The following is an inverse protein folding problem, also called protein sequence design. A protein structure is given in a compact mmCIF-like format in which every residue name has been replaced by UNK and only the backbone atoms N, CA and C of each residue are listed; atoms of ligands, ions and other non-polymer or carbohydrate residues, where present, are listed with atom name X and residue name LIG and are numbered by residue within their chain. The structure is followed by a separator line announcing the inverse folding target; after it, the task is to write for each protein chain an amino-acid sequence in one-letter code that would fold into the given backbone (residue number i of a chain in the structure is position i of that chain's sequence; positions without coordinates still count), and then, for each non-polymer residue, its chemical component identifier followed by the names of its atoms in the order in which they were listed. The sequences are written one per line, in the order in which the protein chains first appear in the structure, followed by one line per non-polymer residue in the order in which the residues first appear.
data_IF_309418834493
#
_entry.id   IF_309418834493
#
_cell.length_a   1.000
_cell.length_b   1.000
_cell.length_c   1.000
_cell.angle_alpha   90.00
_cell.angle_beta   90.00
_cell.angle_gamma   90.00
#
_symmetry.space_group_name_H-M   'P 1'
#
loop_
_entity.id
_entity.type
_entity.pdbx_description
1 polymer ?
#
# COMPACT_ATOMS: atom_id res chain seq x y z
N UNK A 1 -62.30 -6.21 -44.83
CA UNK A 1 -61.24 -6.37 -44.48
C UNK A 1 -60.51 -5.48 -43.18
N UNK A 2 -60.46 -6.24 -42.55
CA UNK A 2 -59.57 -6.19 -41.18
C UNK A 2 -58.49 -5.58 -40.62
N UNK A 3 -57.80 -4.69 -41.30
CA UNK A 3 -56.70 -4.31 -40.77
C UNK A 3 -56.21 -4.32 -39.31
N UNK A 4 -55.42 -5.25 -38.60
CA UNK A 4 -54.85 -5.57 -37.13
C UNK A 4 -53.70 -4.85 -37.48
N UNK A 5 -53.39 -3.54 -36.62
CA UNK A 5 -52.20 -2.81 -36.02
C UNK A 5 -51.41 -3.62 -34.84
N UNK A 6 -50.50 -4.32 -35.27
CA UNK A 6 -49.54 -4.75 -33.96
C UNK A 6 -48.91 -3.50 -33.68
N UNK A 7 -49.34 -2.82 -31.97
CA UNK A 7 -48.10 -2.29 -31.39
C UNK A 7 -47.19 -2.83 -31.17
N UNK A 8 -45.99 -3.56 -31.71
CA UNK A 8 -44.65 -3.56 -30.77
C UNK A 8 -43.85 -2.79 -29.60
N UNK A 9 -44.36 -3.16 -28.93
CA UNK A 9 -43.65 -2.34 -27.59
C UNK A 9 -41.69 -2.73 -27.35
N UNK A 10 -41.27 -1.83 -28.18
CA UNK A 10 -39.81 -1.50 -27.89
C UNK A 10 -39.47 -1.76 -25.85
N UNK A 11 -39.11 -2.71 -25.50
CA UNK A 11 -38.54 -2.47 -24.24
C UNK A 11 -37.52 -2.44 -24.18
N UNK A 12 -36.83 -1.10 -23.96
CA UNK A 12 -35.14 -0.87 -23.70
C UNK A 12 -34.67 -0.96 -22.58
N UNK A 13 -33.81 -2.53 -22.55
CA UNK A 13 -33.58 -2.34 -21.16
C UNK A 13 -32.35 -1.89 -21.02
N UNK A 14 -32.40 -0.66 -20.00
CA UNK A 14 -31.23 0.22 -19.40
C UNK A 14 -30.47 -0.79 -18.67
N UNK A 15 -29.32 -1.39 -19.08
CA UNK A 15 -28.33 -1.51 -18.46
C UNK A 15 -27.94 -0.91 -17.43
N UNK A 16 -28.31 -0.82 -15.90
CA UNK A 16 -27.67 0.12 -14.97
C UNK A 16 -26.41 -0.93 -14.63
N UNK A 17 -25.31 -0.33 -15.70
CA UNK A 17 -23.96 -0.72 -15.33
C UNK A 17 -23.82 -0.38 -14.06
N UNK A 18 -23.22 -1.22 -13.07
CA UNK A 18 -22.55 -0.85 -11.79
C UNK A 18 -20.95 -0.31 -12.19
N UNK A 19 -20.83 1.21 -12.02
CA UNK A 19 -19.71 1.56 -12.03
C UNK A 19 -18.74 0.70 -11.09
N UNK A 20 -18.48 0.00 -11.14
CA UNK A 20 -17.53 -1.14 -10.55
C UNK A 20 -16.29 0.50 -10.08
N UNK A 21 -16.26 0.84 -9.35
CA UNK A 21 -15.09 2.14 -8.57
C UNK A 21 -13.52 1.52 -8.91
N UNK A 22 -12.87 1.43 -10.16
CA UNK A 22 -11.57 1.51 -10.00
C UNK A 22 -11.19 1.90 -8.55
N UNK A 23 -10.64 0.22 -7.94
CA UNK A 23 -9.63 0.92 -6.36
C UNK A 23 -8.72 1.71 -6.92
N UNK A 24 -8.72 2.78 -6.22
CA UNK A 24 -7.83 3.96 -6.65
C UNK A 24 -7.54 4.91 -5.68
N UNK A 25 -7.35 6.13 -5.89
CA UNK A 25 -7.31 7.17 -4.17
C UNK A 25 -8.96 7.62 -4.33
N UNK A 26 -9.13 7.58 -3.03
CA UNK A 26 -10.29 8.40 -2.83
C UNK A 26 -10.75 9.56 -2.91
N UNK A 27 -12.19 9.69 -3.27
CA UNK A 27 -12.75 10.84 -4.52
C UNK A 27 -12.42 12.09 -3.75
N UNK A 28 -11.62 12.17 -2.62
CA UNK A 28 -11.81 13.58 -1.39
C UNK A 28 -10.14 13.77 -1.38
N UNK A 29 -10.06 15.09 -1.23
CA UNK A 29 -8.80 15.98 -0.88
C UNK A 29 -8.00 15.88 0.67
N UNK A 30 -7.36 15.21 0.77
CA UNK A 30 -6.70 15.28 2.41
C UNK A 30 -5.44 16.19 2.41
N UNK A 31 -5.74 17.09 2.82
CA UNK A 31 -4.49 18.06 3.79
C UNK A 31 -4.03 17.64 5.09
N UNK A 32 -3.31 17.49 5.47
CA UNK A 32 -2.45 17.50 7.00
C UNK A 32 -1.34 18.72 6.98
N UNK A 33 -1.62 19.44 8.01
CA UNK A 33 -0.97 20.52 8.23
C UNK A 33 0.62 20.16 8.94
N UNK A 34 1.57 20.49 8.56
CA UNK A 34 2.89 20.05 8.75
C UNK A 34 3.62 20.08 10.67
N UNK A 35 3.04 20.43 10.91
CA UNK A 35 3.33 20.06 12.68
C UNK A 35 2.49 18.91 12.80
N UNK A 36 1.09 18.30 12.41
CA UNK A 36 0.39 16.65 12.87
C UNK A 36 1.30 16.23 11.99
N UNK A 37 1.57 16.06 11.03
CA UNK A 37 2.93 15.19 10.29
C UNK A 37 4.23 15.13 10.94
N UNK A 38 4.54 16.17 11.67
CA UNK A 38 5.91 16.36 12.26
C UNK A 38 5.72 15.55 13.65
N UNK A 39 4.70 15.87 14.34
CA UNK A 39 4.41 14.67 15.85
C UNK A 39 4.15 13.53 15.86
N UNK A 40 3.00 12.98 14.40
CA UNK A 40 3.02 11.60 13.59
C UNK A 40 4.75 11.23 13.66
N UNK A 41 5.66 11.55 13.13
CA UNK A 41 6.55 10.68 12.66
C UNK A 41 7.33 10.46 13.80
N UNK A 42 7.44 11.74 14.77
CA UNK A 42 8.17 11.21 16.19
C UNK A 42 7.77 9.60 16.61
N UNK A 43 6.52 9.82 16.37
CA UNK A 43 5.97 8.70 17.38
C UNK A 43 5.74 7.19 16.53
N UNK A 44 5.78 7.10 14.69
CA UNK A 44 5.13 6.73 14.34
C UNK A 44 3.79 6.68 14.11
N UNK A 45 2.85 6.61 13.11
CA UNK A 45 1.62 6.31 12.76
C UNK A 45 1.20 6.63 11.47
N UNK A 46 -0.22 6.67 11.30
CA UNK A 46 -1.14 6.81 10.18
C UNK A 46 -0.91 8.49 10.29
N UNK A 47 -0.96 9.13 9.18
CA UNK A 47 -0.99 10.82 8.73
C UNK A 47 -2.25 10.77 8.06
N UNK A 48 -2.88 9.66 7.06
CA UNK A 48 -3.64 9.70 6.26
C UNK A 48 -4.22 8.05 6.20
N UNK A 49 -5.46 8.24 6.49
CA UNK A 49 -6.59 6.63 6.34
C UNK A 49 -7.59 6.94 5.44
N UNK A 50 -8.08 6.97 4.90
CA UNK A 50 -9.10 6.69 3.71
C UNK A 50 -9.36 4.99 2.93
N UNK A 51 -10.60 4.96 2.26
CA UNK A 51 -10.73 3.83 1.50
C UNK A 51 -9.82 3.59 0.46
N UNK A 52 -9.21 2.35 0.55
CA UNK A 52 -7.49 2.08 -0.48
C UNK A 52 -6.50 3.00 -0.31
N UNK A 53 -6.82 3.91 0.65
CA UNK A 53 -5.08 5.10 1.13
C UNK A 53 -4.83 4.68 1.97
N UNK A 54 -3.88 4.53 2.39
CA UNK A 54 -3.30 4.85 4.20
C UNK A 54 -1.33 5.21 3.45
N UNK A 55 -1.26 6.85 4.52
CA UNK A 55 -0.30 7.27 4.47
C UNK A 55 0.14 7.10 5.70
N UNK A 56 1.68 7.00 6.49
CA UNK A 56 2.49 6.21 7.27
C UNK A 56 3.58 7.63 7.44
N UNK A 57 3.93 8.03 8.87
CA UNK A 57 5.02 8.51 8.84
C UNK A 57 5.94 7.97 9.97
N UNK A 58 6.75 7.09 9.46
CA UNK A 58 7.55 6.38 10.50
C UNK A 58 8.92 6.34 11.02
N UNK A 59 9.68 5.82 11.83
CA UNK A 59 10.79 6.45 12.34
C UNK A 59 11.11 4.92 13.18
N UNK A 60 12.20 4.01 12.58
CA UNK A 60 12.86 3.12 13.13
C UNK A 60 12.55 2.10 11.81
N UNK A 61 12.72 0.72 12.18
CA UNK A 61 12.41 -0.59 11.29
C UNK A 61 11.92 -1.25 12.28
N UNK A 62 10.53 -1.84 11.13
CA UNK A 62 9.69 -3.43 11.50
C UNK A 62 10.72 -4.12 11.40
N UNK A 63 10.47 -5.16 12.79
CA UNK A 63 11.54 -6.50 12.57
C UNK A 63 10.73 -7.43 11.54
N UNK A 64 11.30 -8.57 11.02
CA UNK A 64 10.42 -9.20 10.01
C UNK A 64 10.32 -9.30 8.93
N UNK A 65 9.82 -10.05 8.11
CA UNK A 65 8.89 -9.96 6.72
C UNK A 65 7.82 -9.48 6.25
N UNK A 66 7.21 -8.91 5.52
CA UNK A 66 5.90 -8.67 5.50
C UNK A 66 5.78 -9.02 4.00
N UNK A 67 4.39 -9.52 3.33
CA UNK A 67 3.63 -9.58 2.37
C UNK A 67 2.58 -9.17 2.57
N UNK A 68 1.87 -8.12 1.29
CA UNK A 68 0.44 -7.74 1.57
C UNK A 68 -0.45 -8.33 -0.19
N UNK A 69 -1.02 -9.15 0.34
CA UNK A 69 -2.21 -9.54 -1.06
C UNK A 69 -2.27 -8.67 -2.19
N UNK A 70 -3.09 -7.75 -1.43
CA UNK A 70 -3.93 -6.18 -2.52
C UNK A 70 -2.90 -5.23 -2.80
N UNK A 71 -1.99 -4.53 -1.16
CA UNK A 71 -1.48 -3.41 -0.77
C UNK A 71 -0.09 -3.25 -1.87
N UNK A 72 -0.23 -1.85 -2.50
CA UNK A 72 1.50 -1.66 -3.12
C UNK A 72 1.45 -0.50 -2.12
N UNK A 73 3.44 -0.37 -2.01
CA UNK A 73 4.38 0.90 -1.13
C UNK A 73 4.50 1.51 -2.31
N UNK A 74 4.54 2.92 -1.78
CA UNK A 74 5.75 3.52 -2.31
C UNK A 74 6.36 4.06 -0.96
N UNK A 75 7.98 3.91 -1.06
CA UNK A 75 8.53 4.73 0.28
C UNK A 75 9.18 5.50 -0.25
N UNK A 76 9.61 6.90 0.71
CA UNK A 76 10.01 8.03 0.38
C UNK A 76 11.32 7.86 1.90
N UNK A 77 12.46 7.77 1.89
CA UNK A 77 13.60 7.85 2.53
C UNK A 77 13.19 9.49 3.32
N UNK A 78 13.40 9.74 4.15
CA UNK A 78 13.48 11.53 4.69
C UNK A 78 14.68 11.94 5.39
N UNK A 79 15.29 10.72 6.31
CA UNK A 79 16.01 10.81 7.13
C UNK A 79 16.80 9.48 7.45
N UNK A 80 18.22 9.45 7.62
CA UNK A 80 19.17 8.22 8.16
C UNK A 80 19.16 7.13 7.01
N UNK A 81 18.88 5.99 7.11
CA UNK A 81 19.45 4.76 6.31
C UNK A 81 18.89 3.73 6.43
N UNK A 82 19.10 2.69 5.87
CA UNK A 82 18.82 1.27 6.39
C UNK A 82 18.84 0.32 4.85
N UNK A 83 19.26 -0.91 5.30
CA UNK A 83 19.08 -2.28 4.14
C UNK A 83 17.62 -2.59 4.20
N UNK A 84 17.03 -2.82 2.81
CA UNK A 84 15.74 -3.06 2.42
C UNK A 84 16.06 -4.29 1.55
N UNK A 85 15.59 -5.16 2.28
CA UNK A 85 15.18 -6.61 1.46
C UNK A 85 14.20 -6.71 0.77
N UNK A 86 13.80 -7.06 -0.33
CA UNK A 86 13.03 -6.92 -1.73
C UNK A 86 13.16 -8.19 -2.12
N UNK A 87 11.45 -9.00 -2.67
CA UNK A 87 11.51 -10.49 -3.42
C UNK A 87 11.86 -11.45 -2.83
N UNK A 88 12.48 -12.77 -3.19
CA UNK A 88 12.98 -13.91 -2.53
C UNK A 88 12.14 -14.99 -1.50
N UNK A 89 12.72 -15.82 -1.12
CA UNK A 89 11.29 -16.18 -0.27
C UNK A 89 11.13 -16.19 1.45
N UNK A 90 10.04 -15.76 1.83
CA UNK A 90 9.61 -15.88 3.08
C UNK A 90 10.12 -17.17 4.21
N UNK A 91 10.85 -16.64 4.94
CA UNK A 91 11.34 -17.87 6.24
C UNK A 91 10.04 -17.85 7.22
N UNK A 92 9.35 -18.59 7.38
CA UNK A 92 8.23 -19.18 8.12
C UNK A 92 6.88 -18.94 8.16
N UNK A 93 6.83 -18.09 6.85
CA UNK A 93 5.21 -17.34 6.73
C UNK A 93 4.27 -17.93 7.74
N UNK A 94 3.40 -16.77 8.33
CA UNK A 94 2.15 -16.70 8.66
C UNK A 94 1.16 -15.76 8.30
N UNK A 95 0.32 -16.35 7.99
CA UNK A 95 -1.09 -15.46 7.56
C UNK A 95 -1.27 -14.98 8.90
N UNK A 96 -1.35 -13.55 8.95
CA UNK A 96 -1.62 -12.80 10.23
C UNK A 96 -3.04 -11.70 10.03
N UNK A 97 -3.54 -11.56 9.05
CA UNK A 97 -4.85 -11.09 9.35
C UNK A 97 -5.07 -11.42 7.14
N UNK A 98 -6.49 -10.72 6.90
CA UNK A 98 -6.96 -10.97 5.43
C UNK A 98 -5.93 -10.31 4.51
N UNK A 99 -5.72 -10.69 3.52
CA UNK A 99 -3.99 -10.24 2.51
C UNK A 99 -3.43 -9.95 3.28
N UNK A 100 -2.66 -10.13 4.89
CA UNK A 100 -1.18 -9.99 5.36
C UNK A 100 -0.71 -11.29 5.82
N UNK A 101 0.61 -10.99 5.32
CA UNK A 101 1.55 -12.66 5.63
C UNK A 101 2.76 -11.89 6.25
N UNK A 102 3.17 -12.50 7.13
CA UNK A 102 4.37 -12.42 8.14
C UNK A 102 5.39 -13.41 8.35
N UNK A 103 6.87 -12.94 8.27
CA UNK A 103 7.25 -13.78 8.51
C UNK A 103 8.69 -13.46 8.99
N UNK A 104 9.55 -14.40 9.65
CA UNK A 104 11.14 -14.35 10.42
C UNK A 104 12.10 -13.43 9.53
N UNK A 105 12.00 -13.78 8.31
CA UNK A 105 12.78 -13.30 7.11
C UNK A 105 13.01 -13.28 6.05
N UNK A 106 13.73 -13.06 4.90
CA UNK A 106 14.09 -13.12 3.47
C UNK A 106 15.06 -14.24 2.91
N UNK A 107 15.01 -15.05 2.38
CA UNK A 107 15.77 -15.36 1.26
C UNK A 107 16.05 -15.61 0.00
N UNK A 108 17.26 -15.29 -0.17
CA UNK A 108 17.68 -14.99 -1.76
C UNK A 108 16.77 -14.03 -2.16
N UNK A 109 16.70 -12.50 -1.77
CA UNK A 109 15.93 -11.41 -1.89
C UNK A 109 16.73 -10.31 -2.66
N UNK A 110 16.23 -9.24 -2.81
CA UNK A 110 17.46 -8.33 -3.19
C UNK A 110 17.38 -7.28 -2.05
N UNK A 111 18.67 -6.51 -1.57
CA UNK A 111 19.11 -6.30 -0.60
C UNK A 111 19.32 -4.34 -1.24
N UNK A 112 19.01 -3.59 -0.52
CA UNK A 112 19.45 -2.28 -1.10
C UNK A 112 19.25 -1.49 -0.03
N UNK A 113 20.75 -0.83 -0.23
CA UNK A 113 21.08 0.43 1.17
C UNK A 113 20.06 1.25 0.87
N UNK A 114 19.45 2.09 1.64
CA UNK A 114 18.21 3.32 0.97
C UNK A 114 18.96 4.03 2.00
N UNK A 115 19.08 5.35 1.44
CA UNK A 115 19.16 6.41 2.25
C UNK A 115 18.14 7.86 1.83
N UNK A 116 18.58 8.75 2.84
CA UNK A 116 17.99 9.87 2.68
C UNK A 116 17.47 10.13 1.43
N UNK A 117 16.29 10.40 0.78
CA UNK A 117 16.09 11.06 -0.81
C UNK A 117 15.73 9.93 -1.50
N UNK A 118 16.07 8.65 -1.10
CA UNK A 118 15.69 7.68 -2.01
C UNK A 118 13.79 7.02 -2.17
N UNK A 119 13.53 6.60 -3.11
CA UNK A 119 12.29 6.27 -3.25
C UNK A 119 12.20 4.54 -4.21
N UNK A 120 11.49 3.89 -3.45
CA UNK A 120 11.10 2.74 -3.34
C UNK A 120 9.64 2.39 -3.90
N UNK A 121 9.56 1.85 -4.54
CA UNK A 121 8.21 0.88 -5.05
C UNK A 121 8.07 -0.42 -4.95
N UNK A 122 6.94 -0.90 -4.30
CA UNK A 122 6.52 -2.54 -3.58
C UNK A 122 5.60 -2.96 -3.66
N UNK A 123 5.33 -3.04 -5.13
CA UNK A 123 4.18 -3.94 -5.70
C UNK A 123 3.66 -4.73 -4.63
N UNK A 124 1.90 -5.51 -4.20
CA UNK A 124 1.60 -6.08 -4.24
C UNK A 124 2.07 -7.83 -4.33
N UNK A 125 2.00 -8.59 -3.18
CA UNK A 125 2.18 -10.08 -3.06
C UNK A 125 3.82 -9.92 -3.30
N UNK A 126 4.62 -8.85 -2.82
CA UNK A 126 5.84 -8.63 -3.03
C UNK A 126 6.55 -8.75 -1.52
N UNK A 127 7.17 -10.26 -1.11
CA UNK A 127 7.82 -10.49 -0.14
C UNK A 127 8.99 -8.56 0.41
N UNK A 128 9.30 -8.16 1.26
CA UNK A 128 9.49 -7.45 2.07
C UNK A 128 10.00 -7.11 3.10
N UNK A 129 11.21 -6.83 3.72
CA UNK A 129 11.98 -6.73 4.96
C UNK A 129 12.93 -5.36 5.38
N UNK A 130 12.93 -4.88 5.82
CA UNK A 130 13.84 -3.82 6.56
C UNK A 130 14.81 -4.42 7.64
N UNK A 131 15.89 -4.68 6.91
CA UNK A 131 17.28 -5.04 7.99
C UNK A 131 17.94 -3.74 9.11
N UNK A 132 17.94 -3.64 9.69
CA UNK A 132 18.78 -2.37 10.44
C UNK A 132 20.55 -2.55 10.33
N UNK A 133 20.95 -2.07 9.74
CA UNK A 133 22.45 -1.76 9.53
C UNK A 133 23.34 -0.84 9.74
N UNK A 134 22.30 0.10 10.13
CA UNK A 134 23.07 1.59 10.37
C UNK A 134 23.51 1.62 12.18
N UNK A 135 24.33 1.96 12.22
CA UNK A 135 25.22 2.36 13.74
C UNK A 135 24.20 3.27 14.11
N UNK A 136 23.37 4.03 13.65
CA UNK A 136 22.52 5.05 14.10
C UNK A 136 20.97 4.35 15.06
N UNK A 137 20.97 3.16 13.99
CA UNK A 137 19.72 2.61 14.57
C UNK A 137 18.18 2.78 13.59
N UNK A 138 18.83 4.17 13.52
CA UNK A 138 17.13 4.61 12.44
C UNK A 138 16.82 4.52 11.36
N UNK A 139 16.27 4.73 10.21
CA UNK A 139 15.32 5.31 9.21
C UNK A 139 14.11 5.92 9.20
N UNK A 140 13.95 7.17 8.86
CA UNK A 140 12.96 8.06 8.57
C UNK A 140 12.27 7.78 7.26
N UNK A 141 11.08 7.87 7.17
CA UNK A 141 9.84 7.18 5.84
C UNK A 141 8.74 7.63 6.33
N UNK A 142 8.52 8.27 4.62
CA UNK A 142 6.87 7.99 4.57
C UNK A 142 6.89 6.66 3.99
N UNK A 143 5.35 6.23 3.95
CA UNK A 143 5.21 4.66 3.09
C UNK A 143 3.55 5.48 2.74
N UNK A 144 3.23 5.28 1.83
CA UNK A 144 2.22 5.46 0.74
C UNK A 144 1.46 4.20 0.22
N UNK A 145 0.32 3.35 1.20
CA UNK A 145 0.27 2.39 0.83
C UNK A 145 -1.55 2.47 0.07
N UNK A 146 -1.51 1.71 -1.00
CA UNK A 146 -2.66 2.07 -1.46
C UNK A 146 -2.79 0.57 -2.21
N UNK A 147 -4.35 0.58 -2.32
CA UNK A 147 -4.73 -0.85 -3.10
C UNK A 147 -4.81 -1.08 -3.93
N UNK A 148 -3.99 -2.73 -4.87
CA UNK A 148 -4.14 -2.65 -6.23
C UNK A 148 -5.59 -3.16 -6.79
N UNK A 149 -5.91 -2.99 -8.11
CA UNK A 149 -7.32 -3.49 -8.49
C UNK A 149 -7.52 -4.93 -8.97
#
# INVERSE_FOLDING_TARGET
MRYLLALGALLSAVALGTLVGAAGFPPRVHYIHHDKVAATFVKGGRVIEDEGLIVIANRGVQRGAEMHDNTNHVFIIVDGEAEFITCGKMVAPKVTAPGQTRGSGIENGVSRHLTKGDVITIPAKTPHQWKDTSKTGSVGYYAVNFDSN
#
